data_IF_046977221319
#
_entry.id   IF_046977221319
#
_cell.length_a   1.000
_cell.length_b   1.000
_cell.length_c   1.000
_cell.angle_alpha   90.00
_cell.angle_beta   90.00
_cell.angle_gamma   90.00
#
_symmetry.space_group_name_H-M   'P 1'
#
loop_
_entity.id
_entity.type
_entity.pdbx_description
1 polymer ?
#
# COMPACT_ATOMS: atom_id res chain seq x y z
N UNK A 1 -0.49 23.38 25.72
CA UNK A 1 0.34 22.23 25.77
C UNK A 1 0.03 20.75 24.98
N UNK A 2 -0.13 20.87 23.35
CA UNK A 2 -0.73 19.82 22.46
C UNK A 2 0.58 18.56 22.78
N UNK A 3 -0.53 17.51 23.58
CA UNK A 3 0.40 16.42 24.06
C UNK A 3 0.14 15.70 22.36
N UNK A 4 1.55 15.36 22.23
CA UNK A 4 2.12 14.62 20.96
C UNK A 4 1.12 13.17 21.50
N UNK A 5 0.20 12.74 20.48
CA UNK A 5 -0.56 11.33 20.64
C UNK A 5 0.78 10.64 20.61
N UNK A 6 1.14 9.57 21.38
CA UNK A 6 2.10 8.59 21.85
C UNK A 6 2.51 7.90 20.12
N UNK A 7 3.30 7.82 19.46
CA UNK A 7 3.52 7.03 18.37
C UNK A 7 4.34 5.49 19.37
N UNK A 8 3.13 5.20 20.12
CA UNK A 8 3.67 4.08 20.89
C UNK A 8 2.95 2.79 20.65
N UNK A 9 3.55 2.30 19.62
CA UNK A 9 3.62 1.27 18.75
C UNK A 9 3.84 0.36 17.90
N UNK A 10 4.92 1.60 17.49
CA UNK A 10 5.68 1.45 16.35
C UNK A 10 6.78 0.23 16.89
N UNK A 11 7.02 -0.97 16.06
CA UNK A 11 7.11 -1.95 16.54
C UNK A 11 8.77 -1.38 16.87
N UNK A 12 9.56 -2.24 18.25
CA UNK A 12 10.22 -1.57 18.63
C UNK A 12 11.34 -2.45 17.35
N UNK A 13 13.19 -1.70 17.92
CA UNK A 13 13.80 -1.97 16.30
C UNK A 13 14.28 -3.22 16.50
N UNK A 14 13.46 -4.11 17.28
CA UNK A 14 13.67 -5.61 17.33
C UNK A 14 12.50 -6.48 17.23
N UNK A 15 11.44 -6.43 16.53
CA UNK A 15 10.59 -7.18 15.72
C UNK A 15 11.02 -7.34 14.59
N UNK A 16 10.59 -9.20 15.12
CA UNK A 16 11.17 -10.32 14.45
C UNK A 16 10.87 -10.50 13.04
N UNK A 17 11.20 -10.99 12.40
CA UNK A 17 10.78 -11.34 10.75
C UNK A 17 9.65 -11.45 10.45
N UNK A 18 8.78 -12.66 11.58
CA UNK A 18 7.40 -13.32 11.55
C UNK A 18 6.81 -12.03 12.26
N UNK A 19 6.78 -11.20 12.72
CA UNK A 19 5.84 -10.31 13.64
C UNK A 19 5.78 -9.10 12.64
N UNK A 20 6.74 -8.56 12.07
CA UNK A 20 6.64 -7.96 10.76
C UNK A 20 5.84 -7.84 9.81
N UNK A 21 5.93 -9.23 9.42
CA UNK A 21 4.88 -9.75 8.38
C UNK A 21 3.71 -9.55 8.88
N UNK A 22 3.37 -9.85 9.72
CA UNK A 22 2.31 -10.21 10.25
C UNK A 22 1.41 -8.49 9.98
N UNK A 23 2.09 -7.56 11.49
CA UNK A 23 1.47 -6.48 11.03
C UNK A 23 1.60 -5.74 9.49
N UNK A 24 2.27 -6.01 8.52
CA UNK A 24 2.42 -5.45 7.44
C UNK A 24 1.32 -6.04 6.45
N UNK A 25 0.62 -7.44 6.38
CA UNK A 25 -0.29 -8.33 5.90
C UNK A 25 -1.18 -7.88 6.85
N UNK A 26 -1.56 -7.30 8.20
CA UNK A 26 -2.86 -6.92 8.97
C UNK A 26 -3.26 -5.30 8.56
N UNK A 27 -2.11 -4.35 7.60
CA UNK A 27 -2.45 -3.04 7.48
C UNK A 27 -3.30 -3.21 6.15
N UNK A 28 -3.08 -3.97 5.67
CA UNK A 28 -3.82 -4.85 4.00
C UNK A 28 -5.40 -5.12 4.55
N UNK A 29 -5.56 -5.64 5.22
CA UNK A 29 -7.04 -5.94 5.92
C UNK A 29 -7.98 -4.65 5.80
N UNK A 30 -8.89 -5.15 4.93
CA UNK A 30 -10.54 -4.30 5.09
C UNK A 30 -10.99 -4.89 6.26
N UNK A 31 -11.69 -3.52 7.02
CA UNK A 31 -12.20 -3.70 8.14
C UNK A 31 -14.06 -4.71 7.87
N UNK A 32 -13.61 -5.53 8.91
CA UNK A 32 -15.16 -6.32 8.55
C UNK A 32 -15.20 -7.36 7.67
N UNK A 33 -13.96 -7.52 6.79
CA UNK A 33 -13.87 -8.48 5.54
C UNK A 33 -13.26 -9.95 6.40
N UNK A 34 -13.96 -10.60 6.55
CA UNK A 34 -13.81 -12.07 6.92
C UNK A 34 -12.98 -12.64 6.35
N UNK A 35 -12.87 -12.81 5.06
CA UNK A 35 -11.69 -13.76 4.22
C UNK A 35 -10.98 -13.27 4.00
N UNK A 36 -10.60 -11.88 3.64
CA UNK A 36 -9.01 -11.54 4.15
C UNK A 36 -8.63 -11.57 5.56
N UNK A 37 -9.75 -11.73 6.72
CA UNK A 37 -9.45 -11.76 8.01
C UNK A 37 -8.79 -13.65 8.10
N UNK A 38 -9.26 -14.55 7.71
CA UNK A 38 -8.89 -15.96 7.66
C UNK A 38 -7.50 -16.06 6.71
N UNK A 39 -7.59 -15.51 5.49
CA UNK A 39 -6.40 -15.36 4.85
C UNK A 39 -5.21 -15.04 5.29
N UNK A 40 -5.30 -13.76 6.67
CA UNK A 40 -4.29 -13.36 7.06
C UNK A 40 -4.00 -14.32 8.46
N UNK A 41 -4.69 -14.62 9.35
CA UNK A 41 -4.30 -16.10 9.85
C UNK A 41 -4.27 -17.00 9.68
N UNK A 42 -4.35 -17.52 8.06
CA UNK A 42 -3.62 -18.77 7.70
C UNK A 42 -2.02 -18.55 7.39
N UNK A 43 -1.81 -16.78 6.91
CA UNK A 43 -0.42 -16.72 6.65
C UNK A 43 0.39 -16.51 7.93
N UNK A 44 -0.03 -16.38 8.94
CA UNK A 44 0.04 -16.12 10.22
C UNK A 44 -0.05 -17.34 11.20
N UNK A 45 -0.20 -18.56 10.74
CA UNK A 45 -0.18 -19.37 11.44
C UNK A 45 1.33 -20.17 12.30
N UNK A 46 1.38 -19.81 13.17
CA UNK A 46 2.55 -20.39 14.00
C UNK A 46 2.95 -19.30 14.59
N UNK A 47 2.77 -17.90 14.72
CA UNK A 47 3.50 -16.43 15.21
C UNK A 47 2.34 -16.70 16.41
N UNK A 48 2.84 -16.99 17.33
CA UNK A 48 2.15 -16.55 18.84
C UNK A 48 1.93 -15.12 18.96
N UNK A 49 0.53 -14.97 19.06
CA UNK A 49 0.06 -13.60 19.16
C UNK A 49 -0.28 -12.77 18.01
N UNK A 50 -0.19 -13.50 17.01
CA UNK A 50 -0.49 -12.65 16.08
C UNK A 50 -1.96 -11.86 15.88
N UNK A 51 -2.78 -11.75 16.62
CA UNK A 51 -4.01 -11.04 17.15
C UNK A 51 -3.67 -9.76 17.44
N UNK A 52 -2.85 -9.80 18.15
CA UNK A 52 -2.17 -8.52 18.95
C UNK A 52 -1.70 -7.54 17.83
N UNK A 53 -0.97 -7.96 16.57
CA UNK A 53 -0.62 -6.86 15.62
C UNK A 53 -1.92 -6.63 15.21
N UNK A 54 -3.14 -7.65 14.69
CA UNK A 54 -4.09 -6.90 13.70
C UNK A 54 -4.81 -5.93 14.69
N UNK A 55 -4.91 -6.44 16.11
CA UNK A 55 -5.60 -5.38 16.80
C UNK A 55 -4.78 -4.14 17.01
N UNK A 56 -3.52 -3.72 17.04
CA UNK A 56 -2.69 -2.80 17.40
C UNK A 56 -2.72 -2.23 15.95
N UNK A 57 -2.99 -2.19 14.83
CA UNK A 57 -2.81 -1.94 13.26
C UNK A 57 -4.64 -1.41 13.40
N UNK A 58 -5.64 -2.18 13.51
CA UNK A 58 -7.17 -1.62 13.81
C UNK A 58 -6.90 -0.39 14.26
N UNK A 59 -5.86 -0.12 15.42
CA UNK A 59 -6.36 0.73 16.32
C UNK A 59 -5.55 2.22 16.23
N UNK A 60 -4.42 2.14 15.03
CA UNK A 60 -4.09 3.06 13.99
C UNK A 60 -5.39 4.11 13.40
N UNK A 61 -5.20 5.27 13.55
CA UNK A 61 -5.95 6.08 13.00
C UNK A 61 -5.27 6.61 11.65
N UNK A 62 -6.36 6.55 10.05
CA UNK A 62 -5.90 6.58 8.95
C UNK A 62 -4.53 7.55 8.37
N UNK A 63 -4.50 8.67 9.26
CA UNK A 63 -3.08 9.02 8.78
C UNK A 63 -1.64 8.28 9.32
N UNK A 64 -1.86 7.32 10.43
CA UNK A 64 -0.77 6.82 10.65
C UNK A 64 -0.90 5.62 9.74
N UNK A 65 -1.70 5.25 8.73
CA UNK A 65 -1.60 3.76 8.50
C UNK A 65 -0.49 3.74 7.62
N UNK A 66 -0.25 5.13 6.48
CA UNK A 66 1.02 4.98 5.32
C UNK A 66 2.23 4.79 5.86
N UNK A 67 2.45 6.01 7.09
CA UNK A 67 3.98 6.29 7.68
C UNK A 67 4.35 4.72 8.30
N UNK A 68 3.24 3.87 8.83
CA UNK A 68 3.72 2.66 9.45
C UNK A 68 3.94 1.31 8.27
N UNK A 69 3.49 1.18 7.86
CA UNK A 69 3.35 0.60 6.40
C UNK A 69 4.71 0.88 5.52
N UNK A 70 4.55 1.59 5.07
CA UNK A 70 6.28 2.29 4.43
C UNK A 70 7.53 1.90 5.51
N UNK A 71 7.12 2.72 7.06
CA UNK A 71 8.57 2.20 7.74
C UNK A 71 8.46 0.45 7.69
N UNK A 72 7.66 -0.56 8.26
CA UNK A 72 7.44 -1.93 8.00
C UNK A 72 8.26 -2.17 6.32
N UNK A 73 7.60 -1.74 5.72
CA UNK A 73 8.23 -1.69 4.18
C UNK A 73 10.10 -1.99 4.28
N UNK A 74 10.31 -0.43 4.53
CA UNK A 74 11.69 -0.40 4.69
C UNK A 74 12.52 -1.67 5.37
N UNK A 75 12.25 -1.93 6.21
CA UNK A 75 12.68 -2.67 7.67
C UNK A 75 12.62 -3.65 6.41
N UNK A 76 11.52 -4.34 5.64
CA UNK A 76 11.35 -6.00 4.95
C UNK A 76 12.09 -6.17 3.84
N UNK A 77 12.95 -4.89 3.38
CA UNK A 77 13.61 -4.80 2.09
C UNK A 77 14.94 -5.69 2.80
N UNK A 78 15.63 -5.41 4.05
CA UNK A 78 16.58 -6.18 4.28
C UNK A 78 16.76 -7.70 4.67
N UNK A 79 15.84 -8.27 4.48
CA UNK A 79 15.22 -9.75 4.42
C UNK A 79 15.64 -10.56 3.06
N UNK A 80 16.57 -11.91 2.99
CA UNK A 80 16.87 -12.43 2.25
C UNK A 80 15.42 -12.43 1.42
N UNK A 81 15.98 -12.57 -0.18
CA UNK A 81 15.29 -12.47 -1.39
C UNK A 81 13.55 -13.13 -1.03
N UNK A 82 14.25 -14.76 -0.32
CA UNK A 82 12.92 -15.57 -0.91
C UNK A 82 12.06 -15.41 0.46
N UNK A 83 12.28 -14.43 1.56
CA UNK A 83 11.38 -14.02 2.66
C UNK A 83 10.53 -12.89 2.30
N UNK A 84 11.21 -12.08 0.89
CA UNK A 84 10.52 -11.07 0.37
C UNK A 84 9.36 -11.48 -0.60
N UNK A 85 9.88 -11.92 -1.35
CA UNK A 85 8.94 -12.96 -2.07
C UNK A 85 8.15 -13.94 -1.67
N UNK A 86 8.22 -14.58 -0.89
CA UNK A 86 6.92 -14.87 0.56
C UNK A 86 5.66 -13.64 0.98
N UNK A 87 6.66 -12.72 1.21
CA UNK A 87 5.95 -11.67 1.69
C UNK A 87 4.36 -10.87 0.74
N UNK A 88 5.19 -10.87 -0.51
CA UNK A 88 4.89 -10.40 -1.62
C UNK A 88 3.51 -11.15 -2.16
N UNK A 89 3.43 -12.34 -2.32
CA UNK A 89 2.51 -13.83 -2.16
C UNK A 89 1.58 -13.83 -1.33
N UNK A 90 2.05 -13.56 -0.43
CA UNK A 90 1.01 -13.48 1.16
C UNK A 90 0.51 -12.28 1.01
N UNK A 91 0.82 -11.53 0.45
CA UNK A 91 0.48 -9.58 0.86
C UNK A 91 -1.11 -10.33 -0.89
N UNK A 92 -0.49 -10.86 -2.14
CA UNK A 92 -1.51 -11.16 -2.88
C UNK A 92 -2.29 -11.98 -2.74
N UNK A 93 -2.16 -13.25 -1.61
CA UNK A 93 -3.43 -14.18 -1.19
C UNK A 93 -4.37 -13.32 -0.29
N UNK A 94 -3.89 -12.53 0.74
CA UNK A 94 -4.46 -11.87 1.30
C UNK A 94 -5.91 -10.89 1.00
N UNK A 95 -5.28 -10.28 -0.27
CA UNK A 95 -6.36 -9.03 -0.96
C UNK A 95 -6.72 -10.03 -1.86
N UNK A 96 -6.84 -11.15 -2.79
CA UNK A 96 -7.70 -11.78 -2.69
C UNK A 96 -8.29 -12.35 -2.08
N UNK A 97 -8.09 -12.70 -1.05
CA UNK A 97 -9.26 -13.77 -0.72
C UNK A 97 -10.44 -13.84 -0.44
N UNK A 98 -11.19 -12.68 -0.89
CA UNK A 98 -13.15 -12.26 -1.41
C UNK A 98 -13.25 -12.26 -2.79
N UNK A 99 -11.88 -12.27 -3.87
CA UNK A 99 -12.35 -12.79 -4.95
C UNK A 99 -12.63 -11.15 -5.53
N UNK A 100 -12.40 -10.20 -4.54
CA UNK A 100 -12.77 -8.68 -5.26
C UNK A 100 -10.96 -7.48 -4.59
N UNK A 101 -10.72 -7.46 -5.83
CA UNK A 101 -9.65 -6.36 -5.92
C UNK A 101 -9.65 -4.93 -5.86
N UNK A 102 -9.82 -4.00 -5.01
CA UNK A 102 -10.21 -3.31 -4.49
C UNK A 102 -8.79 -2.33 -5.44
N UNK A 103 -9.19 -1.28 -6.13
CA UNK A 103 -7.57 -0.08 -6.45
C UNK A 103 -6.58 0.06 -5.60
N UNK A 104 -7.34 0.43 -4.41
CA UNK A 104 -6.20 0.38 -3.04
C UNK A 104 -5.41 -0.76 -2.82
N UNK A 105 -6.06 -1.62 -2.90
CA UNK A 105 -5.56 -3.15 -2.58
C UNK A 105 -4.35 -3.74 -3.63
N UNK A 106 -4.88 -3.14 -4.84
CA UNK A 106 -3.91 -3.23 -6.06
C UNK A 106 -2.45 -2.19 -5.62
N UNK A 107 -2.94 -0.81 -5.50
CA UNK A 107 -1.90 -0.08 -5.66
C UNK A 107 -0.97 -0.23 -4.38
N UNK A 108 -1.21 -0.97 -3.19
CA UNK A 108 -0.85 -1.60 -2.02
C UNK A 108 0.49 -2.62 -2.42
N UNK A 109 -0.36 -4.00 -3.37
CA UNK A 109 0.72 -4.77 -3.84
C UNK A 109 1.62 -4.47 -4.48
N UNK A 110 1.16 -3.40 -5.52
CA UNK A 110 2.17 -3.37 -6.30
C UNK A 110 3.46 -2.07 -5.73
N UNK A 111 2.89 -1.51 -4.91
CA UNK A 111 4.66 -0.77 -4.26
C UNK A 111 4.93 -1.81 -3.08
N UNK A 112 4.35 -2.79 -2.73
CA UNK A 112 4.99 -4.02 -2.02
C UNK A 112 5.83 -4.92 -2.98
N UNK A 113 5.95 -4.95 -3.68
CA UNK A 113 6.66 -5.55 -5.00
C UNK A 113 7.46 -5.17 -5.69
N UNK A 114 6.96 -4.01 -6.44
CA UNK A 114 7.99 -2.94 -6.29
C UNK A 114 9.29 -3.07 -5.33
N UNK A 115 8.90 -2.33 -3.97
CA UNK A 115 9.46 -2.23 -3.28
C UNK A 115 10.49 -3.54 -2.60
N UNK A 116 10.04 -4.44 -2.93
CA UNK A 116 10.64 -5.51 -1.97
C UNK A 116 11.41 -6.44 -3.00
N UNK A 117 11.04 -6.31 -4.56
CA UNK A 117 11.27 -7.38 -5.51
C UNK A 117 12.06 -6.89 -6.30
N UNK A 118 11.76 -5.48 -6.75
CA UNK A 118 12.80 -5.10 -8.07
C UNK A 118 13.86 -4.14 -7.43
N UNK A 119 15.14 -4.18 -8.18
CA UNK A 119 15.88 -3.58 -7.50
C UNK A 119 15.31 -1.60 -7.52
N UNK A 120 16.12 -1.19 -6.50
CA UNK A 120 15.95 0.32 -6.95
C UNK A 120 16.23 1.16 -7.84
N UNK A 121 15.82 1.44 -9.07
CA UNK A 121 16.36 1.88 -10.16
C UNK A 121 17.60 2.56 -10.04
N UNK A 122 18.48 2.20 -11.05
CA UNK A 122 20.00 2.56 -10.61
C UNK A 122 19.62 3.94 -11.36
N UNK A 123 21.01 5.55 -10.48
CA UNK A 123 20.93 6.20 -11.01
C UNK A 123 20.73 6.95 -12.70
N UNK A 124 21.07 6.13 -13.49
CA UNK A 124 20.98 6.15 -14.88
C UNK A 124 19.27 5.40 -15.27
N UNK A 125 18.14 4.83 -14.60
CA UNK A 125 16.95 4.94 -14.92
C UNK A 125 16.31 6.01 -14.00
N UNK A 126 17.16 6.80 -12.99
CA UNK A 126 16.39 7.95 -12.45
C UNK A 126 16.71 9.48 -13.43
N UNK A 127 17.62 9.22 -14.39
CA UNK A 127 17.57 9.92 -15.18
C UNK A 127 16.57 10.57 -16.40
N UNK A 128 15.51 11.37 -16.05
CA UNK A 128 14.66 11.70 -16.91
C UNK A 128 14.98 11.39 -18.39
N UNK A 129 13.55 10.05 -18.90
CA UNK A 129 13.55 9.84 -20.00
C UNK A 129 13.97 11.11 -21.00
N UNK A 130 14.84 11.37 -21.36
CA UNK A 130 15.06 12.69 -22.30
C UNK A 130 13.91 13.75 -22.61
N UNK A 131 13.81 14.07 -21.00
CA UNK A 131 12.65 15.18 -21.50
C UNK A 131 11.50 15.52 -22.58
N UNK A 132 10.44 13.95 -22.92
CA UNK A 132 9.86 14.01 -23.53
C UNK A 132 8.86 14.79 -22.71
N UNK A 133 8.54 15.74 -23.46
CA UNK A 133 7.10 17.41 -23.03
C UNK A 133 5.98 15.45 -22.54
N UNK A 134 5.15 16.33 -21.20
CA UNK A 134 3.76 15.60 -20.99
C UNK A 134 2.94 15.39 -21.98
N UNK A 135 3.28 16.72 -23.20
CA UNK A 135 2.17 16.69 -23.83
C UNK A 135 2.60 15.76 -24.47
N UNK A 136 3.94 15.03 -25.48
CA UNK A 136 3.60 14.28 -25.83
C UNK A 136 3.09 12.69 -26.03
N UNK A 137 2.81 12.05 -27.24
CA UNK A 137 1.54 11.57 -26.72
C UNK A 137 1.61 9.72 -26.16
N UNK A 138 2.99 9.22 -25.89
CA UNK A 138 2.94 8.00 -24.57
C UNK A 138 2.89 8.42 -23.59
N UNK A 139 3.56 9.74 -22.96
CA UNK A 139 4.04 10.24 -21.87
C UNK A 139 2.20 10.74 -21.19
N UNK A 140 1.63 11.34 -22.20
CA UNK A 140 0.14 12.41 -21.89
C UNK A 140 -0.64 11.03 -22.19
N UNK A 141 -0.68 9.72 -22.37
CA UNK A 141 -1.26 8.42 -22.38
C UNK A 141 -0.85 7.78 -21.43
N UNK A 142 0.23 7.69 -20.23
CA UNK A 142 -0.10 7.19 -19.44
C UNK A 142 0.00 8.28 -18.34
N UNK A 143 -0.04 9.21 -18.68
CA UNK A 143 -0.32 10.40 -17.33
C UNK A 143 -2.13 9.79 -17.12
N UNK A 144 -3.20 10.24 -17.80
CA UNK A 144 -4.12 9.82 -18.33
C UNK A 144 -4.70 8.55 -17.43
N UNK A 145 -4.04 7.54 -18.00
CA UNK A 145 -4.26 6.43 -16.83
C UNK A 145 -3.66 6.24 -15.36
N UNK A 146 -2.86 7.03 -15.42
CA UNK A 146 -2.20 7.40 -13.58
C UNK A 146 -3.63 8.07 -12.91
N UNK A 147 -3.83 9.08 -13.66
CA UNK A 147 -4.31 10.02 -12.87
C UNK A 147 -5.83 9.83 -12.86
N UNK A 148 -6.53 9.02 -13.59
CA UNK A 148 -7.80 8.25 -13.71
C UNK A 148 -7.68 6.89 -12.72
N UNK A 149 -6.43 6.63 -12.50
CA UNK A 149 -5.95 5.43 -11.68
C UNK A 149 -6.77 5.83 -10.14
N UNK A 150 -5.62 6.81 -10.08
CA UNK A 150 -5.23 7.70 -8.56
C UNK A 150 -6.98 8.93 -8.04
N UNK A 151 -7.57 9.16 -9.23
CA UNK A 151 -8.89 9.31 -9.00
C UNK A 151 -9.89 8.15 -8.20
N UNK A 152 -9.56 6.96 -8.65
CA UNK A 152 -10.45 6.04 -7.97
C UNK A 152 -10.04 5.60 -6.90
N UNK A 153 -8.98 5.93 -6.44
CA UNK A 153 -7.75 5.41 -5.21
C UNK A 153 -8.23 6.50 -4.01
N UNK A 154 -8.68 7.49 -4.64
CA UNK A 154 -8.69 9.16 -3.49
C UNK A 154 -10.10 8.19 -2.59
N UNK A 155 -10.00 8.50 -1.03
CA UNK A 155 -10.85 8.18 -0.69
C UNK A 155 -12.42 9.35 -0.45
N UNK A 156 -12.95 8.39 -0.88
CA UNK A 156 -14.40 9.68 -0.71
C UNK A 156 -15.25 9.65 0.22
N UNK A 157 -15.33 10.74 1.39
CA UNK A 157 -16.36 10.23 2.52
C UNK A 157 -17.92 9.91 1.63
N UNK A 158 -18.27 8.69 1.93
CA UNK A 158 -19.52 7.99 2.15
C UNK A 158 -19.93 7.18 0.81
N UNK A 159 -19.57 7.04 -0.34
CA UNK A 159 -19.86 5.76 -0.80
C UNK A 159 -19.30 5.68 -2.12
N UNK A 160 -19.20 4.14 -2.16
CA UNK A 160 -19.58 3.59 -3.82
C UNK A 160 -17.67 3.36 -4.76
N UNK A 161 -17.90 2.48 -5.38
CA UNK A 161 -16.50 2.27 -6.14
C UNK A 161 -16.43 3.70 -7.30
N UNK A 162 -17.58 4.43 -7.06
CA UNK A 162 -17.46 5.38 -8.71
C UNK A 162 -17.43 7.02 -8.33
N UNK A 163 -15.76 7.46 -8.73
CA UNK A 163 -15.82 8.80 -8.63
C UNK A 163 -16.68 10.02 -8.47
N UNK A 164 -16.30 9.98 -7.68
CA UNK A 164 -17.42 11.56 -6.86
C UNK A 164 -17.55 13.06 -8.04
N UNK A 165 -18.07 13.83 -8.06
CA UNK A 165 -18.08 15.05 -8.99
C UNK A 165 -16.49 16.06 -8.70
N UNK A 166 -16.20 15.53 -7.38
CA UNK A 166 -14.99 16.40 -6.38
C UNK A 166 -13.48 15.27 -7.34
N UNK A 167 -13.73 14.76 -7.44
CA UNK A 167 -12.77 13.55 -8.21
C UNK A 167 -12.41 13.62 -9.50
N UNK A 168 -13.56 13.87 -10.36
CA UNK A 168 -14.25 14.29 -11.77
C UNK A 168 -12.94 15.53 -11.81
N UNK A 169 -13.63 16.62 -10.94
CA UNK A 169 -13.14 17.82 -11.24
C UNK A 169 -11.88 17.98 -11.01
N UNK A 170 -11.05 17.13 -10.13
CA UNK A 170 -9.46 17.28 -9.76
C UNK A 170 -9.12 16.35 -11.01
N UNK A 171 -9.42 15.42 -11.32
CA UNK A 171 -8.89 14.43 -12.78
C UNK A 171 -8.76 15.24 -14.16
N UNK A 172 -10.19 15.99 -14.41
CA UNK A 172 -10.13 17.37 -15.59
C UNK A 172 -8.72 18.60 -15.11
N UNK A 173 -8.97 19.03 -14.25
CA UNK A 173 -7.38 19.77 -13.94
C UNK A 173 -6.51 19.25 -13.87
N UNK A 174 -5.91 17.97 -13.42
CA UNK A 174 -4.80 17.26 -13.57
C UNK A 174 -4.45 17.26 -14.94
N UNK A 175 -5.54 16.70 -16.26
CA UNK A 175 -5.47 16.60 -17.43
C UNK A 175 -4.98 17.90 -17.99
N UNK A 176 -5.96 19.06 -18.05
CA UNK A 176 -5.54 20.39 -18.10
C UNK A 176 -4.16 20.97 -17.88
N UNK A 177 -3.59 20.56 -16.98
CA UNK A 177 -2.08 21.10 -16.29
C UNK A 177 -0.93 19.97 -16.68
N UNK A 178 -1.15 19.07 -17.44
CA UNK A 178 -0.27 18.31 -18.26
C UNK A 178 -0.28 18.61 -19.43
N UNK A 179 -1.38 19.61 -20.24
CA UNK A 179 -1.11 19.74 -21.52
C UNK A 179 -0.37 20.79 -22.00
#
# INVERSE_FOLDING_TARGET
MLGHPMLLGLPRPSVRPLERRAALLALLLEPGNEAERRAWEAECAGLAGAARWRDDVGRLGEGARLPVFEALLERSRAAPEAERAGLVEAARRVIGADDRVRPLDLLRWLVLRQRLLEAPPGPAALRPAAQAPIGAPAPRAAFEVLTGFLMRVVPQPGEGTRPGPAQQAWHERALEAGA
#
